data_IF_511829928166
#
_entry.id   IF_511829928166
#
_cell.length_a   1.000
_cell.length_b   1.000
_cell.length_c   1.000
_cell.angle_alpha   90.00
_cell.angle_beta   90.00
_cell.angle_gamma   90.00
#
_symmetry.space_group_name_H-M   'P 1'
#
loop_
_entity.id
_entity.type
_entity.pdbx_description
1 polymer ?
#
# COMPACT_ATOMS: atom_id res chain seq x y z
N UNK A 1 19.59 -13.42 17.94
CA UNK A 1 20.73 -12.30 18.29
C UNK A 1 22.25 -12.48 18.64
N UNK A 2 23.04 -11.67 17.45
CA UNK A 2 24.26 -11.67 17.50
C UNK A 2 24.97 -10.96 18.40
N UNK A 3 25.21 -11.54 19.20
CA UNK A 3 26.40 -11.16 20.90
C UNK A 3 27.24 -10.17 20.24
N UNK A 4 27.74 -9.76 19.23
CA UNK A 4 28.65 -9.15 18.35
C UNK A 4 27.95 -7.62 18.41
N UNK A 5 26.31 -7.32 17.92
CA UNK A 5 25.67 -6.64 17.55
C UNK A 5 25.16 -6.11 18.80
N UNK A 6 24.66 -6.42 20.15
CA UNK A 6 24.65 -6.06 21.60
C UNK A 6 26.45 -5.31 21.72
N UNK A 7 27.51 -5.85 22.17
CA UNK A 7 28.29 -5.15 22.32
C UNK A 7 28.75 -4.34 21.44
N UNK A 8 28.00 -4.04 20.65
CA UNK A 8 28.34 -2.67 19.60
C UNK A 8 27.48 -1.27 19.97
N UNK A 9 25.93 -1.98 20.71
CA UNK A 9 25.21 -0.87 20.84
C UNK A 9 26.14 -0.02 22.11
N UNK A 10 26.19 -0.91 23.07
CA UNK A 10 26.48 -0.82 24.35
C UNK A 10 27.87 0.02 24.49
N UNK A 11 29.00 0.00 23.41
CA UNK A 11 29.54 0.19 23.09
C UNK A 11 29.59 2.07 22.92
N UNK A 12 28.78 2.29 21.40
CA UNK A 12 28.23 3.18 21.25
C UNK A 12 27.77 4.50 22.23
N UNK A 13 26.73 4.04 22.72
CA UNK A 13 26.17 4.32 24.13
C UNK A 13 26.10 4.87 25.14
N UNK A 14 27.94 3.64 25.50
CA UNK A 14 28.91 4.42 26.69
C UNK A 14 27.44 3.39 28.43
N UNK A 15 26.81 2.25 27.79
CA UNK A 15 25.72 1.73 28.50
C UNK A 15 25.74 0.60 28.13
N UNK A 16 25.08 -0.27 28.92
CA UNK A 16 25.22 -1.30 28.90
C UNK A 16 23.48 -2.10 29.29
N UNK A 17 22.89 -2.72 28.25
CA UNK A 17 21.59 -3.46 28.49
C UNK A 17 21.31 -3.87 29.50
N UNK A 18 20.87 -3.54 30.56
CA UNK A 18 20.11 -4.86 31.38
C UNK A 18 19.19 -6.04 30.27
N UNK A 19 18.89 -6.99 31.90
CA UNK A 19 18.05 -8.10 31.54
C UNK A 19 16.88 -7.28 31.10
N UNK A 20 16.36 -6.66 32.03
CA UNK A 20 14.72 -6.08 31.77
C UNK A 20 14.56 -5.24 30.90
N UNK A 21 15.61 -4.52 30.42
CA UNK A 21 15.72 -3.39 28.88
C UNK A 21 15.70 -4.97 27.55
N UNK A 22 16.52 -5.94 27.75
CA UNK A 22 15.97 -7.06 26.46
C UNK A 22 14.86 -7.73 26.84
N UNK A 23 14.18 -7.42 27.65
CA UNK A 23 13.06 -8.34 27.77
C UNK A 23 11.95 -7.30 27.41
N UNK A 24 11.86 -6.31 27.69
CA UNK A 24 11.38 -5.21 27.49
C UNK A 24 11.01 -5.13 26.15
N UNK A 25 12.27 -5.03 25.33
CA UNK A 25 12.32 -4.87 24.07
C UNK A 25 11.52 -6.10 23.09
N UNK A 26 11.77 -7.13 23.27
CA UNK A 26 11.47 -8.51 22.91
C UNK A 26 10.22 -8.30 22.72
N UNK A 27 9.69 -8.42 24.08
CA UNK A 27 8.05 -7.93 24.01
C UNK A 27 7.42 -6.74 23.27
N UNK A 28 8.14 -6.02 23.61
CA UNK A 28 7.50 -4.81 22.60
C UNK A 28 7.89 -4.43 20.82
N UNK A 29 8.96 -5.55 20.38
CA UNK A 29 9.08 -5.81 19.29
C UNK A 29 8.10 -6.67 18.33
N UNK A 30 7.38 -7.88 19.63
CA UNK A 30 6.01 -8.83 19.41
C UNK A 30 5.11 -7.75 19.27
N UNK A 31 4.72 -6.68 19.26
CA UNK A 31 3.65 -6.02 18.96
C UNK A 31 2.16 -6.77 19.44
N UNK A 32 2.04 -7.24 20.27
CA UNK A 32 1.32 -7.88 20.54
C UNK A 32 0.82 -7.38 21.95
N UNK A 33 1.31 -6.65 23.10
CA UNK A 33 1.38 -6.02 24.39
C UNK A 33 1.15 -4.66 24.22
N UNK A 34 0.60 -4.26 25.09
CA UNK A 34 0.88 -2.64 25.51
C UNK A 34 2.03 -2.35 25.83
N UNK A 35 2.68 -0.94 25.91
CA UNK A 35 3.70 -0.68 26.42
C UNK A 35 3.93 -0.97 27.95
N UNK A 36 3.08 -0.49 28.84
CA UNK A 36 2.96 -1.23 30.30
C UNK A 36 2.84 -2.49 30.26
N UNK A 37 2.43 -3.20 29.23
CA UNK A 37 2.53 -4.76 30.05
C UNK A 37 4.02 -5.24 29.27
N UNK A 38 4.43 -4.63 28.57
CA UNK A 38 5.71 -5.28 28.09
C UNK A 38 6.55 -4.99 28.87
N UNK A 39 6.13 -3.66 29.62
CA UNK A 39 7.40 -3.64 31.18
C UNK A 39 6.82 -4.64 32.07
N UNK A 40 5.89 -4.77 32.43
CA UNK A 40 5.08 -5.84 33.74
C UNK A 40 5.91 -7.25 33.41
N UNK A 41 5.43 -7.98 31.90
CA UNK A 41 6.61 -8.95 31.39
C UNK A 41 7.79 -8.96 31.85
N UNK A 42 8.53 -7.62 31.65
CA UNK A 42 9.96 -7.59 31.74
C UNK A 42 10.43 -7.48 32.66
N UNK A 43 9.36 -7.39 34.27
CA UNK A 43 9.63 -8.10 35.90
C UNK A 43 9.67 -6.18 36.39
N UNK A 44 8.79 -4.92 35.60
CA UNK A 44 8.65 -4.04 36.07
C UNK A 44 7.60 -3.76 37.10
N UNK A 45 7.33 -3.46 38.39
CA UNK A 45 6.58 -3.15 39.12
C UNK A 45 4.96 -2.71 38.48
N UNK A 46 4.06 -3.24 38.61
CA UNK A 46 2.60 -2.36 37.87
C UNK A 46 2.74 -1.09 38.05
N UNK A 47 2.63 -0.43 39.04
CA UNK A 47 2.48 0.69 39.59
C UNK A 47 3.15 1.85 38.50
N UNK A 48 4.37 1.23 38.77
CA UNK A 48 5.35 2.54 37.61
C UNK A 48 5.64 1.87 35.48
N UNK A 49 5.30 0.34 35.54
CA UNK A 49 5.41 -0.10 34.38
C UNK A 49 4.85 0.70 33.46
N UNK A 50 3.90 1.95 33.30
CA UNK A 50 3.71 2.64 32.75
C UNK A 50 4.56 3.52 32.35
N UNK A 51 5.35 4.42 33.39
CA UNK A 51 6.24 5.88 33.38
C UNK A 51 7.48 4.33 32.62
N UNK A 52 7.97 3.85 33.21
CA UNK A 52 9.17 2.84 32.76
C UNK A 52 8.92 2.49 31.08
N UNK A 53 7.93 2.18 30.46
CA UNK A 53 7.68 1.73 29.12
C UNK A 53 8.02 2.85 28.83
N UNK A 54 7.42 4.46 28.95
CA UNK A 54 7.48 5.67 27.86
C UNK A 54 8.96 6.07 27.90
N UNK A 55 9.98 5.74 29.24
CA UNK A 55 10.99 6.01 29.37
C UNK A 55 12.13 5.15 28.55
N UNK A 56 11.71 3.88 28.12
CA UNK A 56 12.58 3.16 27.31
C UNK A 56 12.30 3.28 26.32
N UNK A 57 11.08 3.78 25.95
CA UNK A 57 11.18 4.11 23.77
C UNK A 57 10.97 5.78 23.75
N UNK A 58 11.49 6.60 24.68
CA UNK A 58 11.93 8.26 24.10
C UNK A 58 12.81 8.38 23.71
N UNK A 59 13.81 7.27 23.81
CA UNK A 59 15.10 7.85 23.28
C UNK A 59 15.83 8.78 23.77
N UNK A 60 15.30 9.87 24.92
CA UNK A 60 16.20 10.47 25.70
C UNK A 60 16.83 9.74 26.71
N UNK A 61 15.87 8.86 27.88
CA UNK A 61 16.50 8.77 28.51
C UNK A 61 17.32 7.25 28.38
N UNK A 62 17.24 6.63 27.74
CA UNK A 62 17.57 4.95 27.25
C UNK A 62 17.86 4.80 25.77
N UNK A 63 18.58 5.62 25.33
CA UNK A 63 18.92 5.43 23.59
C UNK A 63 19.48 4.71 23.14
N UNK A 64 20.74 3.15 24.00
CA UNK A 64 20.98 2.12 24.03
C UNK A 64 19.63 1.19 23.56
N UNK A 65 18.54 1.14 24.34
CA UNK A 65 17.33 0.34 24.54
C UNK A 65 16.32 0.88 22.79
N UNK A 66 16.18 1.84 22.47
CA UNK A 66 16.19 2.25 21.43
C UNK A 66 16.41 1.83 20.33
N UNK A 67 18.03 1.97 20.35
CA UNK A 67 18.93 1.07 19.21
C UNK A 67 18.77 -0.54 19.06
N UNK A 68 18.59 -1.11 19.97
CA UNK A 68 18.33 -2.43 20.40
C UNK A 68 16.94 -2.61 19.94
N UNK A 69 15.80 -2.07 19.91
CA UNK A 69 14.53 -1.97 19.40
C UNK A 69 14.66 -2.52 18.07
N UNK A 70 15.23 -1.36 17.70
CA UNK A 70 15.72 -1.22 16.06
C UNK A 70 16.35 -2.47 15.49
N UNK A 71 17.61 -2.80 16.09
CA UNK A 71 18.25 -4.35 15.66
C UNK A 71 17.44 -5.59 15.58
N UNK A 72 16.09 -5.60 16.64
CA UNK A 72 15.42 -6.37 16.45
C UNK A 72 14.66 -6.68 15.48
N UNK A 73 13.76 -5.38 15.23
CA UNK A 73 12.93 -5.05 14.23
C UNK A 73 13.56 -5.51 12.86
N UNK A 74 15.08 -5.09 12.47
CA UNK A 74 15.20 -5.10 11.26
C UNK A 74 15.82 -6.66 11.21
N UNK A 75 16.09 -7.53 12.54
CA UNK A 75 16.68 -8.96 12.71
C UNK A 75 15.37 -10.17 11.98
N UNK A 76 13.97 -9.29 12.90
CA UNK A 76 12.53 -9.89 12.37
C UNK A 76 12.35 -9.48 10.92
N UNK A 77 12.86 -8.39 10.39
CA UNK A 77 12.24 -8.51 8.95
C UNK A 77 13.15 -8.82 8.13
N UNK A 78 14.65 -8.81 8.74
CA UNK A 78 15.16 -9.82 7.18
C UNK A 78 14.72 -11.22 7.72
N UNK A 79 13.91 -11.82 8.62
CA UNK A 79 13.89 -13.40 9.02
C UNK A 79 12.15 -13.60 8.30
N UNK A 80 11.80 -12.74 8.84
CA UNK A 80 10.10 -12.97 8.54
C UNK A 80 9.69 -12.18 7.25
N UNK A 81 10.51 -10.62 6.61
CA UNK A 81 10.37 -9.94 5.77
C UNK A 81 10.46 -10.64 4.14
N UNK A 82 9.50 -9.85 3.93
CA UNK A 82 8.84 -10.62 2.47
C UNK A 82 9.71 -10.37 1.39
N UNK A 83 10.97 -11.28 1.37
CA UNK A 83 11.85 -11.30 -0.05
C UNK A 83 11.03 -11.34 -1.27
N UNK A 84 11.40 -10.80 -2.25
CA UNK A 84 11.33 -11.90 -3.84
C UNK A 84 11.73 -13.07 -4.00
N UNK A 85 12.68 -13.56 -3.24
CA UNK A 85 13.46 -14.66 -3.49
C UNK A 85 12.77 -15.70 -2.85
N UNK A 86 12.32 -15.18 -1.49
CA UNK A 86 11.91 -16.05 -0.50
C UNK A 86 10.66 -16.11 -0.68
N UNK A 87 9.67 -15.41 -0.96
CA UNK A 87 8.25 -15.43 -1.87
C UNK A 87 8.02 -16.34 -3.06
N UNK A 88 9.54 -16.58 -3.59
CA UNK A 88 9.15 -17.28 -4.75
C UNK A 88 9.82 -18.67 -4.25
N UNK A 89 10.65 -18.93 -3.40
CA UNK A 89 10.66 -20.19 -2.31
C UNK A 89 9.82 -20.93 -2.04
N UNK A 90 8.64 -19.79 -1.31
CA UNK A 90 7.36 -19.94 -0.42
C UNK A 90 6.50 -21.13 -1.33
N UNK A 91 6.48 -20.35 -2.41
CA UNK A 91 5.04 -20.68 -3.78
C UNK A 91 5.44 -21.43 -4.18
N UNK A 92 7.06 -22.10 -4.56
CA UNK A 92 7.20 -23.38 -4.68
C UNK A 92 7.18 -24.53 -4.18
N UNK A 93 7.56 -23.73 -2.48
CA UNK A 93 6.92 -25.04 -1.48
C UNK A 93 5.77 -25.13 -1.35
N UNK A 94 4.70 -24.46 -1.48
CA UNK A 94 3.03 -24.85 -1.27
C UNK A 94 2.73 -25.90 -2.59
N UNK A 95 3.24 -24.88 -3.89
CA UNK A 95 2.76 -25.30 -5.18
C UNK A 95 2.75 -26.92 -4.82
N UNK A 96 3.84 -27.32 -4.72
CA UNK A 96 4.69 -29.10 -4.30
C UNK A 96 3.67 -29.53 -3.73
N UNK A 97 3.44 -29.26 -2.32
CA UNK A 97 2.87 -29.49 -1.27
C UNK A 97 1.54 -29.60 -1.46
N UNK A 98 0.77 -28.88 -2.47
CA UNK A 98 -0.70 -28.87 -3.40
C UNK A 98 -0.37 -30.09 -4.12
N UNK A 99 0.42 -30.49 -5.21
CA UNK A 99 0.54 -31.17 -5.44
C UNK A 99 0.18 -32.70 -5.35
N UNK A 100 1.37 -32.25 -4.25
CA UNK A 100 1.42 -34.31 -3.21
C UNK A 100 0.11 -33.97 -2.50
N UNK A 101 -0.83 -33.18 -2.32
CA UNK A 101 -2.24 -33.08 -1.77
C UNK A 101 -3.21 -33.46 -3.07
N UNK A 102 -3.19 -33.30 -4.07
CA UNK A 102 -3.82 -33.51 -5.46
C UNK A 102 -4.94 -32.47 -5.39
N UNK A 103 -4.14 -31.11 -4.57
CA UNK A 103 -4.70 -30.05 -4.91
C UNK A 103 -4.73 -29.04 -6.03
N UNK A 104 -5.00 -29.43 -7.30
CA UNK A 104 -4.12 -28.77 -8.83
C UNK A 104 -4.32 -27.71 -8.75
N UNK A 105 -5.48 -26.78 -8.19
CA UNK A 105 -6.06 -25.70 -8.13
C UNK A 105 -5.46 -25.04 -7.30
N UNK A 106 -5.01 -25.19 -6.04
CA UNK A 106 -3.84 -23.86 -5.13
C UNK A 106 -2.68 -24.32 -5.83
N UNK A 107 -1.98 -25.65 -6.29
CA UNK A 107 -0.80 -25.41 -6.82
C UNK A 107 -0.98 -24.39 -7.99
N UNK A 108 -1.66 -24.94 -9.13
CA UNK A 108 -1.58 -23.75 -10.22
C UNK A 108 -1.54 -21.98 -9.60
N UNK A 109 -2.53 -21.81 -8.69
CA UNK A 109 -2.64 -20.70 -8.37
C UNK A 109 -0.87 -19.65 -7.58
N UNK A 110 -0.40 -20.75 -6.97
CA UNK A 110 0.90 -20.48 -6.50
C UNK A 110 1.60 -20.21 -7.53
N UNK A 111 1.65 -21.14 -8.88
CA UNK A 111 2.46 -21.22 -9.59
C UNK A 111 2.51 -19.57 -10.41
N UNK A 112 1.07 -19.86 -10.73
CA UNK A 112 0.43 -17.99 -11.39
C UNK A 112 0.83 -17.06 -10.48
N UNK A 113 1.24 -16.86 -9.34
CA UNK A 113 1.85 -15.82 -8.37
C UNK A 113 3.37 -15.76 -8.80
N UNK A 114 3.80 -17.16 -8.85
CA UNK A 114 5.31 -17.21 -8.60
C UNK A 114 5.88 -16.77 -9.85
N UNK A 115 5.04 -17.23 -11.22
CA UNK A 115 5.28 -16.81 -12.65
C UNK A 115 5.07 -14.92 -12.55
N UNK A 116 3.79 -14.26 -11.99
CA UNK A 116 4.15 -13.08 -11.84
C UNK A 116 4.86 -12.46 -10.84
N UNK A 117 5.36 -12.87 -10.19
CA UNK A 117 6.30 -12.26 -9.42
C UNK A 117 8.15 -12.14 -9.65
N UNK A 118 8.39 -13.20 -11.09
CA UNK A 118 9.18 -13.61 -11.71
C UNK A 118 8.97 -12.72 -12.86
N UNK A 119 8.13 -11.82 -13.28
CA UNK A 119 8.16 -11.00 -14.39
C UNK A 119 7.57 -11.77 -15.67
N UNK A 120 7.40 -12.88 -15.51
CA UNK A 120 6.85 -13.76 -16.75
C UNK A 120 5.65 -13.51 -17.28
N UNK A 121 4.76 -13.02 -16.10
CA UNK A 121 3.75 -12.73 -16.35
C UNK A 121 3.16 -11.20 -15.88
N UNK A 122 2.94 -10.30 -16.86
CA UNK A 122 2.48 -8.99 -16.49
C UNK A 122 1.01 -8.96 -17.02
N UNK A 123 -0.01 -8.33 -16.26
CA UNK A 123 -1.20 -7.78 -16.04
C UNK A 123 -1.13 -6.71 -16.78
N UNK A 124 -1.52 -6.48 -18.42
CA UNK A 124 -1.72 -5.55 -19.27
C UNK A 124 -3.07 -5.54 -18.94
N UNK A 125 -3.83 -4.27 -18.65
CA UNK A 125 -4.66 -3.88 -18.50
C UNK A 125 -4.76 -2.47 -19.46
N UNK A 126 -5.19 -3.17 -20.81
CA UNK A 126 -5.38 -1.75 -21.73
C UNK A 126 -6.48 -0.95 -21.97
N UNK A 127 -6.56 -0.18 -21.24
CA UNK A 127 -8.02 0.74 -21.56
C UNK A 127 -7.96 1.30 -22.41
N UNK A 128 -9.18 0.13 -23.26
CA UNK A 128 -9.72 0.65 -24.48
C UNK A 128 -10.77 1.88 -24.00
N UNK A 129 -10.47 3.06 -24.71
CA UNK A 129 -10.74 4.21 -24.72
C UNK A 129 -12.26 4.19 -25.72
N UNK A 130 -13.22 3.79 -25.95
CA UNK A 130 -14.42 3.22 -26.61
C UNK A 130 -15.14 4.70 -27.08
N UNK A 131 -14.39 5.36 -27.62
CA UNK A 131 -14.96 6.60 -28.04
C UNK A 131 -15.33 6.74 -29.81
N UNK A 132 -14.78 5.40 -30.58
CA UNK A 132 -14.93 4.95 -31.75
C UNK A 132 -15.88 4.11 -31.48
N UNK A 133 -16.76 3.27 -30.90
CA UNK A 133 -17.56 2.38 -30.86
C UNK A 133 -19.17 3.39 -30.95
N UNK A 134 -19.00 4.56 -30.56
CA UNK A 134 -20.44 5.16 -30.05
C UNK A 134 -20.98 5.66 -31.66
N UNK A 135 -21.71 4.87 -31.55
CA UNK A 135 -22.71 5.76 -32.83
C UNK A 135 -23.44 7.23 -32.58
N UNK A 136 -23.62 6.95 -33.69
CA UNK A 136 -23.54 9.41 -33.64
C UNK A 136 -24.67 9.68 -32.85
N UNK A 137 -25.67 8.74 -32.18
CA UNK A 137 -26.76 8.99 -31.30
C UNK A 137 -26.23 9.08 -29.85
N UNK A 138 -25.56 8.31 -29.67
CA UNK A 138 -24.95 8.19 -28.31
C UNK A 138 -23.84 9.29 -28.63
N UNK A 139 -23.00 9.60 -28.81
CA UNK A 139 -22.44 10.71 -29.19
C UNK A 139 -23.32 12.06 -29.20
N UNK A 140 -24.33 12.43 -29.90
CA UNK A 140 -25.28 13.56 -29.40
C UNK A 140 -25.48 13.48 -27.68
N UNK A 141 -26.01 12.43 -27.68
CA UNK A 141 -26.87 12.39 -25.66
C UNK A 141 -25.81 12.54 -24.63
N UNK A 142 -24.62 12.30 -25.16
CA UNK A 142 -23.55 12.32 -24.55
C UNK A 142 -23.10 13.52 -24.01
N UNK A 143 -23.17 14.54 -25.23
CA UNK A 143 -23.00 16.22 -25.69
C UNK A 143 -24.07 16.60 -24.97
N UNK A 144 -24.96 16.28 -25.26
CA UNK A 144 -26.02 17.19 -24.10
C UNK A 144 -26.09 17.01 -22.93
N UNK A 145 -25.66 15.80 -22.54
CA UNK A 145 -25.53 15.52 -20.97
C UNK A 145 -24.10 16.09 -20.68
N UNK A 146 -23.20 16.61 -21.08
CA UNK A 146 -21.90 17.43 -21.02
C UNK A 146 -22.24 19.02 -21.18
N UNK A 147 -23.32 19.57 -21.73
CA UNK A 147 -23.72 20.90 -21.91
C UNK A 147 -24.31 21.09 -20.52
N UNK A 148 -25.28 19.77 -20.32
CA UNK A 148 -25.78 20.10 -18.70
C UNK A 148 -25.25 20.06 -17.31
N UNK A 149 -23.98 19.57 -17.62
CA UNK A 149 -23.15 19.18 -16.29
C UNK A 149 -22.02 20.35 -15.93
N UNK A 150 -21.84 20.90 -17.60
CA UNK A 150 -21.29 21.97 -17.31
C UNK A 150 -21.48 23.31 -18.16
N UNK A 151 -22.50 23.83 -17.39
CA UNK A 151 -22.95 25.06 -18.44
C UNK A 151 -22.44 26.02 -18.78
N UNK A 152 -21.56 26.46 -17.82
CA UNK A 152 -20.49 27.25 -17.85
C UNK A 152 -19.66 27.08 -18.87
N UNK A 153 -19.27 26.10 -19.16
CA UNK A 153 -17.81 25.27 -20.11
C UNK A 153 -18.31 25.89 -21.85
N UNK A 154 -19.28 26.01 -22.60
CA UNK A 154 -20.06 26.07 -23.55
C UNK A 154 -20.49 27.95 -23.48
N UNK A 155 -19.69 28.82 -24.05
CA UNK A 155 -20.15 30.13 -24.34
C UNK A 155 -20.28 30.34 -25.96
N UNK A 156 -21.01 30.66 -25.84
CA UNK A 156 -21.49 31.00 -27.47
C UNK A 156 -20.89 32.08 -28.01
N UNK A 157 -19.15 31.89 -28.19
CA UNK A 157 -18.24 32.51 -28.67
C UNK A 157 -18.98 32.98 -30.29
N UNK A 158 -19.11 34.39 -30.99
CA UNK A 158 -19.15 34.51 -32.13
C UNK A 158 -17.33 34.44 -32.82
N UNK A 159 -17.15 33.19 -33.58
CA UNK A 159 -15.77 32.68 -34.10
C UNK A 159 -16.15 33.28 -35.69
N UNK A 160 -15.08 33.97 -36.28
CA UNK A 160 -14.74 34.49 -37.57
C UNK A 160 -14.10 33.04 -38.22
N UNK A 161 -14.30 32.39 -38.79
CA UNK A 161 -13.74 31.42 -39.75
C UNK A 161 -12.94 32.09 -40.86
N UNK A 162 -11.95 31.94 -40.94
CA UNK A 162 -10.97 32.76 -41.37
C UNK A 162 -10.05 31.47 -42.53
N UNK A 163 -10.61 30.56 -42.72
CA UNK A 163 -9.84 29.38 -43.96
C UNK A 163 -11.02 29.21 -44.96
N UNK A 164 -12.38 29.67 -44.86
CA UNK A 164 -13.47 29.82 -46.01
C UNK A 164 -13.33 28.13 -46.55
N UNK A 165 -13.69 26.92 -45.90
CA UNK A 165 -13.86 25.87 -46.08
C UNK A 165 -14.40 25.07 -44.94
N UNK A 166 -15.71 25.07 -45.07
CA UNK A 166 -16.78 24.25 -43.73
C UNK A 166 -17.32 25.02 -42.91
N UNK A 167 -18.62 25.14 -43.07
CA UNK A 167 -19.76 24.16 -43.49
C UNK A 167 -21.31 24.71 -43.64
N UNK A 168 -22.62 24.10 -44.13
CA UNK A 168 -23.85 24.47 -44.39
C UNK A 168 -23.87 24.28 -42.50
N UNK A 169 -24.11 25.21 -41.83
CA UNK A 169 -24.54 25.26 -40.32
C UNK A 169 -26.40 24.61 -40.28
N UNK A 170 -26.65 23.40 -39.63
CA UNK A 170 -27.71 23.43 -39.37
C UNK A 170 -28.76 23.96 -38.31
N UNK A 171 -29.33 24.69 -38.79
CA UNK A 171 -30.23 25.53 -38.52
C UNK A 171 -31.00 24.52 -37.12
N UNK A 172 -31.19 25.12 -36.03
CA UNK A 172 -31.78 24.81 -34.93
C UNK A 172 -33.00 25.72 -35.20
N UNK A 173 -34.18 24.70 -35.18
CA UNK A 173 -35.92 25.50 -35.49
C UNK A 173 -36.43 24.98 -34.01
N UNK A 174 -35.68 26.01 -33.42
CA UNK A 174 -37.06 26.88 -32.21
C UNK A 174 -38.29 27.44 -32.57
N UNK A 175 -39.25 26.19 -32.35
CA UNK A 175 -40.54 26.03 -32.02
C UNK A 175 -41.13 26.48 -31.08
N UNK A 176 -41.61 27.76 -31.23
CA UNK A 176 -42.47 28.63 -30.10
C UNK A 176 -43.38 28.01 -29.60
N UNK A 177 -43.83 28.19 -28.55
CA UNK A 177 -45.22 27.21 -28.40
C UNK A 177 -45.91 28.03 -28.88
N UNK A 178 -47.61 27.43 -29.45
CA UNK A 178 -48.54 27.97 -29.86
C UNK A 178 -49.13 28.08 -29.12
N UNK A 179 -49.87 29.92 -28.57
CA UNK A 179 -51.38 29.53 -27.70
C UNK A 179 -52.51 29.07 -28.18
N UNK A 180 -52.87 28.87 -27.05
CA UNK A 180 -54.59 28.10 -27.15
C UNK A 180 -55.19 28.19 -25.93
#
# INVERSE_FOLDING_TARGET
MNDKVVTKIEERNDRKLTNRQREFAKYFVEGIYSNAECARKAGFSPTVAHIQASKLINGRDFPHVLEYIKELREERERRYGVTLVGQMKRLDELSRAAEEANQFSAAINAEKIRSALGGLTIDRRETTNKLDDLSRAEVIARLIDLQKKYPTAFIDGEFKDVTGTGSELLEHNSQKPSKG
#
